data_IF_980714114428
#
_entry.id   IF_980714114428
#
_cell.length_a   1.000
_cell.length_b   1.000
_cell.length_c   1.000
_cell.angle_alpha   90.00
_cell.angle_beta   90.00
_cell.angle_gamma   90.00
#
_symmetry.space_group_name_H-M   'P 1'
#
loop_
_entity.id
_entity.type
_entity.pdbx_description
1 polymer ?
#
# COMPACT_ATOMS: atom_id res chain seq x y z
N UNK A 1 -55.33 30.37 -10.71
CA UNK A 1 -55.97 29.74 -9.30
C UNK A 1 -54.60 29.58 -8.64
N UNK A 2 -54.45 30.67 -7.97
CA UNK A 2 -54.36 30.53 -6.58
C UNK A 2 -54.66 28.95 -5.42
N UNK A 3 -53.57 28.30 -4.78
CA UNK A 3 -53.81 28.47 -3.20
C UNK A 3 -51.83 28.36 -2.34
N UNK A 4 -52.49 29.33 -1.77
CA UNK A 4 -51.40 29.57 -0.65
C UNK A 4 -51.52 28.85 0.37
N UNK A 5 -50.79 29.40 1.47
CA UNK A 5 -50.69 28.85 3.00
C UNK A 5 -50.23 27.13 3.24
N UNK A 6 -49.22 27.38 4.40
CA UNK A 6 -48.73 28.00 5.11
C UNK A 6 -48.05 27.44 6.01
N UNK A 7 -46.70 28.16 6.83
CA UNK A 7 -46.08 28.07 7.76
C UNK A 7 -46.67 27.39 9.48
N UNK A 8 -46.06 25.95 9.72
CA UNK A 8 -46.32 26.23 11.36
C UNK A 8 -44.41 25.57 11.61
N UNK A 9 -44.85 26.66 12.14
CA UNK A 9 -43.28 26.29 13.41
C UNK A 9 -43.83 25.80 14.61
N UNK A 10 -42.91 23.90 15.02
CA UNK A 10 -43.28 24.05 16.33
C UNK A 10 -42.42 23.80 16.70
N UNK A 11 -42.47 24.82 17.79
CA UNK A 11 -41.26 24.65 19.09
C UNK A 11 -41.77 23.64 19.77
N UNK A 12 -41.06 22.77 20.44
CA UNK A 12 -40.70 22.10 21.99
C UNK A 12 -40.00 20.91 22.19
N UNK A 13 -38.86 21.87 23.18
CA UNK A 13 -38.76 21.57 24.41
C UNK A 13 -38.07 20.23 24.62
N UNK A 14 -37.04 20.39 24.94
CA UNK A 14 -36.45 19.09 25.53
C UNK A 14 -36.88 18.48 26.98
N UNK A 15 -37.19 17.39 27.22
CA UNK A 15 -36.78 16.49 28.17
C UNK A 15 -35.97 15.33 28.32
N UNK A 16 -34.85 16.03 29.34
CA UNK A 16 -33.64 15.07 29.22
C UNK A 16 -34.57 13.69 30.23
N UNK A 17 -34.31 12.34 30.02
CA UNK A 17 -34.74 11.28 30.81
C UNK A 17 -33.92 11.03 31.79
N UNK A 18 -33.28 11.22 32.67
CA UNK A 18 -32.56 10.79 33.29
C UNK A 18 -33.09 9.40 34.19
N UNK A 19 -32.82 8.32 33.42
CA UNK A 19 -32.87 6.78 34.80
C UNK A 19 -31.96 6.91 36.05
N UNK A 20 -32.57 6.92 36.81
CA UNK A 20 -32.05 7.32 38.49
C UNK A 20 -32.73 5.56 38.81
N UNK A 21 -31.64 4.76 39.24
CA UNK A 21 -31.52 3.62 40.33
C UNK A 21 -31.32 4.16 41.22
N UNK A 22 -31.82 3.36 42.16
CA UNK A 22 -31.63 3.88 43.55
C UNK A 22 -31.00 2.64 44.58
N UNK A 23 -30.23 2.80 45.46
CA UNK A 23 -29.50 2.00 46.30
C UNK A 23 -28.90 2.43 47.12
N UNK A 24 -28.89 2.56 48.47
CA UNK A 24 -29.51 3.26 49.67
C UNK A 24 -27.79 3.77 49.94
N UNK A 25 -28.27 4.88 50.72
CA UNK A 25 -26.94 5.28 52.17
C UNK A 25 -26.21 4.68 52.39
N UNK A 26 -24.94 4.84 53.00
CA UNK A 26 -24.84 4.61 54.12
C UNK A 26 -23.20 5.60 53.95
N UNK A 27 -23.23 6.44 54.91
CA UNK A 27 -22.02 7.35 55.06
C UNK A 27 -21.73 6.90 55.96
N UNK A 28 -20.61 6.39 56.79
CA UNK A 28 -19.46 5.85 57.82
C UNK A 28 -18.45 7.09 57.43
N UNK A 29 -18.56 8.42 58.56
CA UNK A 29 -17.75 8.99 58.84
C UNK A 29 -16.65 7.97 59.86
N UNK A 30 -15.42 8.10 59.69
CA UNK A 30 -14.35 7.94 60.67
C UNK A 30 -13.21 9.15 60.28
N UNK A 31 -13.38 9.79 61.29
CA UNK A 31 -12.56 11.17 61.62
C UNK A 31 -11.59 10.62 62.54
N UNK A 32 -10.07 11.08 62.47
CA UNK A 32 -8.88 11.08 63.26
C UNK A 32 -8.67 10.10 64.73
N UNK A 33 -8.15 9.19 64.57
CA UNK A 33 -7.13 8.94 66.12
C UNK A 33 -5.82 8.21 65.02
N UNK A 34 -4.64 8.53 65.45
CA UNK A 34 -3.65 7.69 65.82
C UNK A 34 -2.25 7.64 64.83
N UNK A 35 -1.66 8.99 64.83
CA UNK A 35 -0.41 9.03 63.91
C UNK A 35 0.76 8.06 65.22
N UNK A 36 0.99 6.87 64.70
CA UNK A 36 2.21 6.37 64.92
C UNK A 36 1.95 4.98 64.71
N UNK A 37 3.29 4.34 64.22
CA UNK A 37 3.93 2.87 63.77
C UNK A 37 3.34 2.11 62.37
N UNK A 38 4.14 3.28 61.60
CA UNK A 38 4.03 2.74 59.81
C UNK A 38 5.17 2.19 59.24
N UNK A 39 6.08 1.77 59.62
CA UNK A 39 7.66 1.57 59.18
C UNK A 39 7.26 -0.25 59.15
N UNK A 40 6.76 -1.18 59.65
CA UNK A 40 6.85 -2.82 59.98
C UNK A 40 6.33 -3.32 58.63
N UNK A 41 4.93 -2.42 58.29
CA UNK A 41 3.93 -2.98 57.14
C UNK A 41 4.34 -2.93 55.80
N UNK A 42 5.65 -2.05 55.33
CA UNK A 42 6.00 -1.52 53.83
C UNK A 42 6.67 -2.48 53.64
N UNK A 43 7.72 -2.95 54.66
CA UNK A 43 8.90 -4.15 54.59
C UNK A 43 8.26 -6.11 54.52
N UNK A 44 7.00 -5.74 55.16
CA UNK A 44 6.55 -7.50 54.63
C UNK A 44 5.33 -7.37 53.46
N UNK A 45 5.27 -6.66 52.75
CA UNK A 45 3.90 -6.36 51.54
C UNK A 45 5.24 -6.35 50.52
N UNK A 46 6.79 -5.62 50.83
CA UNK A 46 7.34 -5.80 49.73
C UNK A 46 8.12 -7.60 49.92
N UNK A 47 8.19 -8.07 50.72
CA UNK A 47 9.03 -9.15 50.63
C UNK A 47 7.75 -10.10 50.61
N UNK A 48 6.37 -9.76 50.12
CA UNK A 48 5.35 -10.88 49.77
C UNK A 48 5.63 -10.60 48.10
N UNK A 49 5.94 -9.31 47.77
CA UNK A 49 5.49 -8.77 46.54
C UNK A 49 6.54 -9.46 45.52
N UNK A 50 8.01 -10.19 46.33
CA UNK A 50 9.33 -10.59 46.21
C UNK A 50 9.21 -12.03 45.77
N UNK A 51 8.45 -12.35 47.14
CA UNK A 51 8.36 -14.17 47.54
C UNK A 51 7.27 -14.79 46.04
N UNK A 52 6.50 -13.99 45.42
CA UNK A 52 5.45 -14.11 44.52
C UNK A 52 6.36 -14.64 43.12
N UNK A 53 7.32 -13.60 43.08
CA UNK A 53 8.39 -13.65 41.85
C UNK A 53 9.28 -14.84 41.99
N UNK A 54 8.95 -15.80 42.41
CA UNK A 54 10.19 -16.70 42.83
C UNK A 54 9.38 -18.32 43.17
N UNK A 55 8.27 -18.19 42.69
CA UNK A 55 7.39 -18.89 42.31
C UNK A 55 7.99 -19.76 40.63
N UNK A 56 8.60 -20.71 40.53
CA UNK A 56 8.83 -20.72 39.13
C UNK A 56 6.90 -21.34 38.47
N UNK A 57 6.44 -20.04 37.88
CA UNK A 57 5.50 -20.55 37.08
C UNK A 57 6.04 -21.32 35.92
N UNK A 58 5.41 -23.07 35.97
CA UNK A 58 5.27 -23.62 34.99
C UNK A 58 4.78 -23.02 33.72
N UNK A 59 5.35 -21.75 33.53
CA UNK A 59 4.58 -21.41 31.98
C UNK A 59 4.33 -22.66 31.29
N UNK A 60 3.37 -22.95 30.76
CA UNK A 60 3.16 -23.73 29.80
C UNK A 60 3.89 -22.91 28.80
N UNK A 61 4.85 -23.79 27.60
CA UNK A 61 5.52 -22.91 26.41
C UNK A 61 4.13 -22.21 25.78
N UNK A 62 4.08 -20.94 25.28
CA UNK A 62 2.86 -20.60 24.35
C UNK A 62 2.84 -21.72 23.22
N UNK A 63 1.44 -22.12 23.11
CA UNK A 63 1.05 -23.10 22.08
C UNK A 63 1.35 -22.39 20.69
N UNK A 64 2.81 -22.65 19.94
CA UNK A 64 3.07 -21.87 18.98
C UNK A 64 1.70 -22.26 18.19
N UNK A 65 1.72 -21.02 17.71
CA UNK A 65 0.16 -21.10 16.69
C UNK A 65 0.87 -21.83 15.36
N UNK A 66 -0.36 -22.92 15.00
CA UNK A 66 0.23 -23.69 13.81
C UNK A 66 0.63 -22.72 12.65
N UNK A 67 2.02 -23.25 12.10
CA UNK A 67 2.75 -22.83 10.99
C UNK A 67 1.57 -22.68 10.06
N UNK A 68 0.99 -21.93 9.15
CA UNK A 68 -0.13 -22.14 8.02
C UNK A 68 0.93 -22.89 7.05
N UNK A 69 0.57 -24.11 6.25
CA UNK A 69 1.18 -24.73 5.82
C UNK A 69 2.01 -23.61 4.89
N UNK A 70 3.07 -23.89 4.52
CA UNK A 70 3.68 -23.20 3.31
C UNK A 70 2.90 -23.77 2.46
N UNK A 71 2.58 -22.48 1.13
CA UNK A 71 1.87 -23.08 -0.19
C UNK A 71 3.32 -23.69 -0.85
N UNK A 72 2.55 -24.72 -1.36
CA UNK A 72 3.27 -25.90 -2.66
C UNK A 72 3.92 -24.74 -3.59
N UNK A 73 4.44 -24.46 -3.90
CA UNK A 73 5.70 -23.83 -5.30
C UNK A 73 5.11 -24.32 -6.52
N UNK A 74 4.71 -23.58 -7.15
CA UNK A 74 3.85 -23.45 -8.81
C UNK A 74 5.14 -23.71 -9.42
N UNK A 75 5.53 -24.80 -10.14
CA UNK A 75 6.26 -25.47 -11.24
C UNK A 75 5.14 -24.95 -12.42
N UNK A 76 6.12 -24.40 -12.89
CA UNK A 76 5.80 -23.72 -14.43
C UNK A 76 6.79 -24.10 -15.57
N UNK A 77 6.24 -23.92 -16.78
CA UNK A 77 7.45 -24.89 -17.78
C UNK A 77 8.53 -24.60 -18.00
N UNK A 78 9.67 -25.11 -18.29
CA UNK A 78 11.13 -24.69 -18.80
C UNK A 78 11.65 -25.15 -17.35
N UNK A 79 11.02 -26.15 -16.07
CA UNK A 79 11.67 -25.49 -15.17
C UNK A 79 11.70 -24.54 -14.07
N UNK A 80 10.90 -23.43 -14.64
CA UNK A 80 10.59 -22.30 -13.63
C UNK A 80 9.88 -22.68 -12.84
N UNK A 81 9.87 -21.60 -11.89
CA UNK A 81 8.94 -21.61 -10.24
C UNK A 81 8.51 -20.18 -9.82
N UNK A 82 7.36 -20.80 -9.26
CA UNK A 82 6.60 -19.52 -8.41
C UNK A 82 6.55 -20.15 -6.97
N UNK A 83 7.54 -19.01 -5.81
CA UNK A 83 7.33 -19.78 -4.89
C UNK A 83 6.24 -18.23 -3.76
N UNK A 84 5.77 -19.08 -3.34
CA UNK A 84 5.15 -17.64 -2.02
C UNK A 84 6.13 -17.28 -1.09
N UNK A 85 6.36 -16.19 -0.74
CA UNK A 85 7.77 -16.14 0.36
C UNK A 85 6.65 -15.67 1.42
N UNK A 86 6.21 -14.63 1.98
CA UNK A 86 5.21 -14.20 2.61
C UNK A 86 4.21 -12.89 2.70
N UNK A 87 3.40 -12.53 3.84
CA UNK A 87 2.69 -11.58 3.81
C UNK A 87 3.35 -10.68 4.23
N UNK A 88 2.42 -9.13 4.29
CA UNK A 88 2.93 -8.25 5.93
C UNK A 88 2.08 -7.30 5.69
N UNK A 89 1.45 -6.77 6.50
CA UNK A 89 -0.32 -5.49 7.18
C UNK A 89 0.59 -4.28 8.10
N UNK A 90 1.00 -4.44 8.67
CA UNK A 90 1.56 -3.46 10.14
C UNK A 90 3.05 -3.25 9.82
N UNK A 91 3.17 -2.16 10.49
CA UNK A 91 4.69 -1.67 11.22
C UNK A 91 5.25 -2.84 12.18
N UNK A 92 4.22 -3.73 12.78
CA UNK A 92 4.81 -4.34 13.85
C UNK A 92 5.97 -5.52 13.31
N UNK A 93 5.35 -6.14 11.79
CA UNK A 93 6.29 -7.05 11.00
C UNK A 93 7.51 -6.60 11.11
N UNK A 94 7.54 -5.05 10.80
CA UNK A 94 9.17 -4.79 10.45
C UNK A 94 10.00 -4.83 11.77
N UNK A 95 8.91 -4.56 13.09
CA UNK A 95 9.56 -4.29 14.54
C UNK A 95 10.20 -5.29 15.17
N UNK A 96 11.71 -5.33 15.55
CA UNK A 96 12.23 -6.44 16.20
C UNK A 96 10.98 -6.67 17.27
N UNK A 97 10.43 -7.81 17.76
CA UNK A 97 10.13 -8.41 19.07
C UNK A 97 10.49 -7.69 19.86
N UNK A 98 9.86 -7.05 20.65
CA UNK A 98 10.21 -6.50 21.76
C UNK A 98 10.73 -7.34 23.16
N UNK A 99 11.85 -6.80 23.81
CA UNK A 99 12.20 -7.72 24.76
C UNK A 99 11.07 -7.61 26.10
N UNK A 100 11.71 -8.32 27.14
CA UNK A 100 10.62 -8.72 28.21
C UNK A 100 11.24 -7.53 28.59
N UNK A 101 11.13 -6.23 28.99
CA UNK A 101 11.36 -5.39 29.79
C UNK A 101 10.67 -4.09 28.84
N UNK A 102 10.31 -4.17 27.61
CA UNK A 102 9.41 -3.20 26.78
C UNK A 102 8.17 -4.16 27.03
N UNK A 103 7.99 -5.23 27.44
CA UNK A 103 6.42 -5.79 27.80
C UNK A 103 6.10 -5.51 28.96
N UNK A 104 6.55 -4.91 29.95
CA UNK A 104 6.31 -4.43 31.37
C UNK A 104 5.53 -3.14 31.47
N UNK A 105 6.68 -2.58 30.52
CA UNK A 105 6.21 -1.25 30.37
C UNK A 105 4.74 -0.93 29.60
N UNK A 106 5.00 -1.38 28.11
CA UNK A 106 3.56 -1.82 27.70
C UNK A 106 2.58 -1.69 28.49
N UNK A 107 2.66 -2.87 29.14
CA UNK A 107 1.58 -2.97 30.60
C UNK A 107 1.12 -2.18 31.32
N UNK A 108 2.12 -1.50 31.22
CA UNK A 108 1.85 0.20 32.89
C UNK A 108 1.68 1.25 31.72
N UNK A 109 2.11 1.72 31.00
CA UNK A 109 1.89 2.31 29.99
C UNK A 109 0.86 2.53 28.80
N UNK A 110 0.11 1.29 28.72
CA UNK A 110 -0.40 0.75 27.64
C UNK A 110 -0.03 0.23 26.28
N UNK A 111 -0.08 -0.18 25.02
CA UNK A 111 0.70 -0.80 24.17
C UNK A 111 0.74 0.07 23.20
N UNK A 112 1.40 0.24 22.35
CA UNK A 112 1.83 1.72 21.67
C UNK A 112 1.15 1.60 20.12
N UNK A 113 0.03 2.16 19.61
CA UNK A 113 -0.36 2.48 18.71
C UNK A 113 0.76 2.22 17.37
N UNK A 114 0.04 0.77 16.76
CA UNK A 114 1.02 0.48 15.45
C UNK A 114 -0.08 0.95 14.55
N UNK A 115 0.15 1.46 13.42
CA UNK A 115 0.02 1.72 11.96
C UNK A 115 -0.06 0.32 11.27
N UNK A 116 -1.22 0.12 10.56
CA UNK A 116 -1.64 -0.63 9.86
C UNK A 116 -1.60 -0.53 8.27
N UNK A 117 -1.81 -1.09 7.49
CA UNK A 117 -2.18 -0.65 6.13
C UNK A 117 -3.94 -1.04 6.11
N UNK A 118 -4.94 0.10 5.43
CA UNK A 118 -6.23 0.00 5.67
C UNK A 118 -6.76 -0.24 4.10
N UNK A 119 -6.43 0.50 3.22
CA UNK A 119 -6.20 0.49 1.85
C UNK A 119 -5.49 0.77 1.07
N UNK A 120 -4.72 0.21 1.26
CA UNK A 120 -3.44 -0.18 0.22
C UNK A 120 -3.61 -0.08 -1.22
N UNK A 121 -2.79 0.80 -2.01
CA UNK A 121 -2.79 0.78 -3.55
C UNK A 121 -1.96 0.93 -4.85
N UNK A 122 -0.94 0.97 -4.50
CA UNK A 122 0.28 1.34 -4.80
C UNK A 122 1.61 0.72 -4.42
N UNK A 123 2.58 0.34 -4.53
CA UNK A 123 3.77 -0.22 -4.22
C UNK A 123 5.18 0.09 -5.04
N UNK A 124 5.79 0.66 -4.65
CA UNK A 124 7.55 0.49 -5.30
C UNK A 124 8.49 -0.22 -4.29
N UNK A 125 9.79 -0.47 -5.01
CA UNK A 125 10.80 -1.28 -3.79
C UNK A 125 11.99 0.13 -4.34
N UNK A 126 12.55 0.75 -3.31
CA UNK A 126 13.82 1.14 -3.66
C UNK A 126 15.08 0.59 -3.92
N UNK A 127 16.25 1.36 -4.21
CA UNK A 127 17.56 0.53 -4.01
C UNK A 127 18.22 0.15 -2.81
N UNK A 128 17.12 0.79 -1.89
CA UNK A 128 17.76 0.17 -0.39
C UNK A 128 17.07 -0.92 0.07
N UNK A 129 16.17 -1.37 -0.90
CA UNK A 129 14.63 -2.66 -0.35
C UNK A 129 13.87 -2.07 0.22
N UNK A 130 13.44 -0.98 0.34
CA UNK A 130 12.33 -0.81 1.30
C UNK A 130 11.29 -0.31 0.31
N UNK A 131 10.37 -0.55 1.11
CA UNK A 131 9.10 -1.10 0.32
C UNK A 131 7.97 -0.17 0.62
N UNK A 132 7.51 0.64 -0.39
CA UNK A 132 7.00 1.77 0.08
C UNK A 132 5.73 1.35 -1.15
N UNK A 133 4.68 1.61 0.29
CA UNK A 133 3.25 1.55 -0.23
C UNK A 133 2.23 2.80 0.00
N UNK A 134 1.57 2.83 -1.33
CA UNK A 134 0.41 4.15 -1.20
C UNK A 134 -0.48 3.94 -0.21
N UNK A 135 -1.32 4.54 0.23
CA UNK A 135 -2.78 3.83 1.29
C UNK A 135 -3.39 5.12 1.39
N UNK A 136 -4.46 5.28 0.08
CA UNK A 136 -5.47 6.23 0.21
C UNK A 136 -6.50 6.22 1.45
N UNK A 137 -6.70 5.22 2.28
CA UNK A 137 -7.59 4.83 2.68
C UNK A 137 -7.07 5.05 4.51
N UNK A 138 -5.95 5.07 4.49
CA UNK A 138 -4.74 6.08 5.74
C UNK A 138 -4.36 7.59 5.31
N UNK A 139 -4.63 8.01 3.90
CA UNK A 139 -4.05 9.35 3.34
C UNK A 139 -3.11 9.32 3.61
N UNK A 140 -1.91 8.63 3.31
CA UNK A 140 -0.78 8.75 3.63
C UNK A 140 -0.10 7.61 2.77
N UNK A 141 1.20 7.37 2.92
CA UNK A 141 2.60 6.03 2.27
C UNK A 141 3.17 6.31 3.23
N UNK A 142 3.38 4.33 3.39
CA UNK A 142 3.77 3.82 4.19
C UNK A 142 5.46 3.05 4.13
N UNK A 143 6.67 3.03 4.31
CA UNK A 143 7.67 2.87 4.23
C UNK A 143 8.19 1.70 5.31
N UNK A 144 8.24 0.52 4.79
CA UNK A 144 8.80 -0.26 5.81
C UNK A 144 10.31 -1.05 5.18
N UNK A 145 11.01 -1.00 6.36
CA UNK A 145 12.25 -1.03 5.82
C UNK A 145 12.59 -2.54 7.02
N UNK A 146 12.92 -3.67 6.73
CA UNK A 146 12.60 -4.88 6.63
C UNK A 146 14.23 -5.21 7.26
N UNK A 147 14.89 -4.43 6.56
CA UNK A 147 16.65 -4.94 6.62
C UNK A 147 17.19 -3.86 7.74
N UNK A 148 16.74 -2.74 8.12
CA UNK A 148 16.80 -1.76 9.39
C UNK A 148 16.03 -1.85 10.17
N UNK A 149 15.13 -2.47 9.46
CA UNK A 149 13.62 -2.80 11.04
C UNK A 149 13.40 -1.39 11.47
N UNK A 150 12.76 -0.39 10.25
CA UNK A 150 12.51 0.92 10.26
C UNK A 150 11.47 0.89 9.73
N UNK A 151 9.95 1.65 10.24
CA UNK A 151 9.46 1.89 9.46
C UNK A 151 8.91 3.56 9.72
N UNK A 152 8.18 3.83 8.69
CA UNK A 152 8.16 5.46 8.62
C UNK A 152 6.85 5.80 7.74
N UNK A 153 6.05 6.55 8.13
CA UNK A 153 4.57 6.95 7.48
C UNK A 153 4.74 8.71 7.25
N UNK A 154 4.04 8.57 5.65
CA UNK A 154 4.44 9.56 5.25
C UNK A 154 3.00 10.40 5.44
N UNK A 155 1.68 11.56 6.44
CA UNK A 155 0.99 11.74 5.98
C UNK A 155 0.46 13.12 5.19
N UNK A 156 1.83 13.64 5.28
CA UNK A 156 1.54 15.18 4.92
C UNK A 156 3.01 15.62 4.35
N UNK A 157 2.46 16.60 3.05
CA UNK A 157 3.35 17.03 2.13
C UNK A 157 3.53 18.64 2.65
N UNK A 158 4.41 19.02 3.20
CA UNK A 158 4.73 20.60 3.65
C UNK A 158 4.07 20.47 5.22
N UNK A 159 4.56 22.01 5.51
CA UNK A 159 4.08 22.08 7.21
C UNK A 159 2.76 22.72 7.06
N UNK A 160 1.65 21.96 6.71
CA UNK A 160 0.29 21.57 6.80
C UNK A 160 -0.35 22.50 5.63
N UNK A 161 0.42 23.14 4.60
CA UNK A 161 -0.68 23.96 3.19
C UNK A 161 -0.79 22.84 2.29
N UNK A 162 0.08 22.07 1.61
CA UNK A 162 -0.63 21.08 1.13
C UNK A 162 -0.32 19.63 1.78
N UNK A 163 -1.88 19.15 2.31
CA UNK A 163 -2.03 18.33 2.44
C UNK A 163 -1.81 16.89 1.92
N UNK A 164 -1.66 15.76 1.32
CA UNK A 164 -2.56 14.78 0.93
C UNK A 164 -3.28 13.94 1.03
N UNK A 165 -4.05 14.18 0.03
CA UNK A 165 -5.77 13.63 0.21
C UNK A 165 -6.16 12.30 0.15
N UNK A 166 -5.81 11.97 -1.37
CA UNK A 166 -5.71 10.86 -1.61
C UNK A 166 -4.93 10.25 -2.51
N UNK A 167 -3.97 9.89 -1.82
CA UNK A 167 -2.24 9.61 -2.78
C UNK A 167 -2.51 7.89 -3.04
N UNK A 168 -2.40 8.11 -4.79
CA UNK A 168 -2.67 7.13 -5.50
C UNK A 168 -1.35 6.21 -5.90
N UNK A 169 -0.67 6.63 -6.74
CA UNK A 169 0.60 6.06 -7.31
C UNK A 169 2.13 6.36 -6.67
N UNK A 170 2.63 5.36 -6.57
CA UNK A 170 4.42 5.66 -6.07
C UNK A 170 5.43 4.88 -7.01
N UNK A 171 6.30 6.03 -7.47
CA UNK A 171 7.29 5.81 -8.34
C UNK A 171 8.68 5.95 -7.22
N UNK A 172 9.72 5.96 -7.62
CA UNK A 172 11.37 6.17 -6.90
C UNK A 172 12.23 6.03 -8.52
N UNK A 173 12.91 7.40 -7.82
CA UNK A 173 13.76 7.36 -9.14
C UNK A 173 15.38 6.61 -8.36
N UNK A 174 16.57 6.83 -9.41
CA UNK A 174 17.66 6.20 -9.35
C UNK A 174 18.58 7.02 -7.97
N UNK A 175 17.65 8.01 -7.36
CA UNK A 175 18.81 8.89 -5.99
C UNK A 175 17.69 8.71 -5.08
N UNK A 176 16.34 7.18 -5.02
CA UNK A 176 16.02 6.92 -4.28
C UNK A 176 14.80 8.29 -3.72
N UNK A 177 14.43 9.29 -4.33
CA UNK A 177 13.66 10.30 -4.12
C UNK A 177 11.74 9.69 -5.05
N UNK A 178 11.20 10.28 -4.12
CA UNK A 178 9.43 9.27 -3.96
C UNK A 178 8.76 10.40 -4.39
N UNK A 179 8.23 9.85 -5.34
CA UNK A 179 7.05 10.76 -5.97
C UNK A 179 5.63 10.31 -6.05
N UNK A 180 4.77 10.84 -5.54
CA UNK A 180 3.40 10.17 -5.26
C UNK A 180 2.57 10.83 -5.84
N UNK A 181 1.36 10.21 -6.74
CA UNK A 181 0.20 10.91 -7.17
C UNK A 181 -0.52 11.20 -6.21
N UNK A 182 -1.19 11.79 -6.19
CA UNK A 182 -2.66 12.53 -5.47
C UNK A 182 -3.53 13.17 -6.37
N UNK A 183 -4.60 11.92 -6.51
CA UNK A 183 -5.77 12.01 -7.62
C UNK A 183 -6.77 13.20 -7.15
N UNK A 184 -6.66 13.73 -5.62
CA UNK A 184 -7.67 14.75 -5.18
C UNK A 184 -7.50 15.68 -5.34
N UNK A 185 -5.96 15.91 -4.76
CA UNK A 185 -4.87 17.26 -5.02
C UNK A 185 -5.07 17.88 -6.31
N UNK A 186 -4.86 16.53 -7.39
CA UNK A 186 -4.29 17.27 -8.49
C UNK A 186 -2.96 17.27 -8.59
N UNK A 187 -1.96 17.03 -8.30
CA UNK A 187 -0.88 17.09 -7.79
C UNK A 187 -0.09 15.49 -7.95
N UNK A 188 1.24 15.87 -7.78
CA UNK A 188 2.73 14.84 -7.52
C UNK A 188 3.37 15.71 -6.50
N UNK A 189 3.20 14.61 -5.52
CA UNK A 189 4.08 15.11 -4.56
C UNK A 189 5.35 14.03 -4.18
N UNK A 190 6.45 15.44 -3.93
CA UNK A 190 7.79 14.78 -3.98
C UNK A 190 8.53 14.74 -2.48
N UNK A 191 8.98 13.47 -2.28
CA UNK A 191 10.36 13.53 -1.29
C UNK A 191 11.34 12.75 -1.22
N UNK A 192 12.32 13.27 -0.92
CA UNK A 192 13.70 13.12 -0.72
C UNK A 192 13.64 11.62 -0.16
N UNK A 193 14.90 10.57 -0.53
CA UNK A 193 14.96 9.25 -0.15
C UNK A 193 14.94 9.37 1.39
N UNK A 194 14.78 10.23 2.19
CA UNK A 194 14.20 10.06 4.08
C UNK A 194 12.91 10.14 3.88
N UNK A 195 12.15 10.33 3.25
CA UNK A 195 10.61 10.97 2.90
C UNK A 195 10.41 12.08 3.79
N UNK A 196 11.62 13.00 3.31
CA UNK A 196 11.04 14.64 3.66
C UNK A 196 10.91 15.25 2.78
N UNK A 197 9.22 15.89 2.64
CA UNK A 197 8.88 16.68 1.55
C UNK A 197 9.83 17.50 0.92
N UNK A 198 9.86 17.76 -0.31
CA UNK A 198 10.98 18.78 -1.39
C UNK A 198 9.64 19.50 -2.03
N UNK A 199 8.57 19.36 -2.65
CA UNK A 199 7.71 19.98 -3.62
C UNK A 199 6.75 19.52 -4.03
N UNK A 200 5.67 19.72 -4.14
CA UNK A 200 4.38 19.70 -5.44
C UNK A 200 4.87 19.72 -6.86
N UNK A 201 4.63 18.89 -7.44
CA UNK A 201 4.77 19.16 -9.03
C UNK A 201 2.93 19.40 -9.64
N UNK A 202 2.82 20.14 -10.69
CA UNK A 202 1.32 20.29 -11.16
C UNK A 202 0.77 21.41 -9.98
N UNK A 203 1.42 22.24 -9.03
CA UNK A 203 0.48 23.32 -8.89
C UNK A 203 0.31 24.69 -9.22
N UNK A 204 -0.43 25.28 -9.32
CA UNK A 204 -1.35 26.05 -9.83
C UNK A 204 -1.18 27.38 -9.29
N UNK A 205 -1.36 28.49 -9.88
CA UNK A 205 -0.79 30.07 -8.95
C UNK A 205 -2.55 29.83 -8.42
N UNK A 206 -2.41 30.21 -6.84
CA UNK A 206 -3.93 29.47 -6.10
C UNK A 206 -3.67 28.60 -4.92
N UNK A 207 -2.96 27.63 -5.46
CA UNK A 207 -2.51 26.18 -5.03
C UNK A 207 -3.42 24.79 -5.19
N UNK A 208 -4.77 25.86 -6.51
CA UNK A 208 -4.66 23.75 -7.21
C UNK A 208 -3.75 23.11 -7.57
N UNK A 209 -4.59 21.91 -8.10
CA UNK A 209 -3.84 21.15 -8.64
C UNK A 209 -3.87 21.40 -10.36
N UNK A 210 -2.81 20.90 -10.72
CA UNK A 210 -3.33 20.84 -12.44
C UNK A 210 -3.62 19.89 -12.95
N UNK A 211 -3.71 18.71 -12.43
CA UNK A 211 -4.60 17.72 -13.03
C UNK A 211 -5.41 17.18 -12.12
N UNK A 212 -6.16 16.68 -13.29
CA UNK A 212 -8.06 16.54 -12.86
C UNK A 212 -8.04 15.36 -12.02
N UNK A 213 -7.04 14.17 -12.58
CA UNK A 213 -6.82 13.08 -11.38
C UNK A 213 -6.05 11.81 -11.89
N UNK A 214 -4.40 12.88 -11.56
CA UNK A 214 -3.55 11.82 -11.74
C UNK A 214 -3.42 10.45 -10.74
N UNK A 215 -3.25 9.58 -11.69
CA UNK A 215 -2.63 8.22 -11.05
C UNK A 215 -1.52 7.65 -11.02
N UNK A 216 -1.07 7.00 -12.16
CA UNK A 216 -0.02 6.21 -12.42
C UNK A 216 0.96 7.07 -12.45
N UNK A 217 2.13 6.61 -12.05
CA UNK A 217 3.31 7.31 -12.21
C UNK A 217 4.82 6.60 -12.88
N UNK A 218 5.44 7.28 -13.46
CA UNK A 218 7.04 6.67 -13.60
C UNK A 218 7.97 8.12 -13.73
N UNK A 219 8.90 7.19 -13.34
CA UNK A 219 10.45 8.37 -13.66
C UNK A 219 11.69 7.58 -13.98
N UNK A 220 11.59 8.50 -15.36
CA UNK A 220 12.56 8.00 -15.73
C UNK A 220 14.57 9.09 -15.54
N UNK A 221 14.95 8.19 -14.65
CA UNK A 221 16.30 9.33 -14.58
C UNK A 221 17.29 9.61 -15.28
N UNK A 222 17.21 9.32 -16.43
CA UNK A 222 17.74 8.96 -17.31
C UNK A 222 17.76 9.76 -18.57
N UNK A 223 16.41 9.89 -18.82
CA UNK A 223 16.04 10.72 -19.95
C UNK A 223 15.70 12.39 -18.82
N UNK A 224 15.74 12.42 -17.85
CA UNK A 224 14.78 12.96 -16.94
C UNK A 224 13.71 13.70 -17.21
N UNK A 225 12.89 12.21 -16.98
CA UNK A 225 11.60 12.56 -17.52
C UNK A 225 10.04 11.91 -16.68
N UNK A 226 9.79 12.54 -16.15
CA UNK A 226 8.35 12.15 -15.33
C UNK A 226 7.24 11.84 -16.22
N UNK A 227 6.63 10.52 -15.98
CA UNK A 227 5.48 10.49 -16.89
C UNK A 227 4.16 9.83 -15.67
N UNK A 228 3.34 10.80 -16.32
CA UNK A 228 1.88 11.12 -15.18
C UNK A 228 0.54 10.81 -15.89
N UNK A 229 -0.33 9.72 -15.77
CA UNK A 229 -1.24 9.46 -15.84
C UNK A 229 -2.44 10.35 -15.64
N UNK A 230 -2.96 10.71 -16.46
CA UNK A 230 -4.03 12.09 -15.71
C UNK A 230 -5.61 11.35 -16.25
N UNK A 231 -5.66 10.18 -15.54
CA UNK A 231 -7.72 8.90 -15.84
C UNK A 231 -8.80 9.84 -16.62
N UNK A 232 -8.84 11.08 -15.87
CA UNK A 232 -10.29 11.63 -16.17
C UNK A 232 -9.94 12.52 -17.65
N UNK A 233 -8.49 13.12 -17.78
CA UNK A 233 -8.37 13.71 -19.28
C UNK A 233 -8.18 12.20 -20.18
N UNK A 234 -8.02 11.49 -19.59
CA UNK A 234 -7.19 9.98 -21.13
C UNK A 234 -6.23 10.56 -21.77
N UNK A 235 -5.02 10.99 -20.81
CA UNK A 235 -3.98 11.07 -21.48
C UNK A 235 -2.71 10.80 -20.33
N UNK A 236 -1.23 11.17 -20.80
CA UNK A 236 -0.30 10.78 -20.30
C UNK A 236 0.35 11.85 -20.35
N UNK A 237 0.37 12.99 -19.27
CA UNK A 237 1.66 14.26 -19.22
C UNK A 237 3.13 13.65 -19.24
N UNK A 238 3.74 14.24 -19.92
CA UNK A 238 5.45 13.82 -19.88
C UNK A 238 6.13 15.06 -18.95
N UNK A 239 6.27 15.17 -18.04
CA UNK A 239 6.63 16.47 -17.08
C UNK A 239 8.81 15.85 -17.18
N UNK A 240 9.46 17.57 -17.67
CA UNK A 240 10.48 17.39 -17.16
C UNK A 240 10.88 17.41 -15.20
N UNK A 241 12.17 17.55 -14.50
CA UNK A 241 12.42 17.41 -13.04
C UNK A 241 11.22 18.41 -12.43
N UNK A 242 11.37 19.58 -13.15
CA UNK A 242 10.51 20.82 -12.64
C UNK A 242 9.23 20.59 -12.22
N UNK A 243 9.12 19.96 -13.31
CA UNK A 243 7.22 19.64 -13.24
C UNK A 243 6.32 20.53 -13.70
N UNK A 244 7.11 20.90 -15.65
CA UNK A 244 6.71 22.10 -16.35
C UNK A 244 6.30 20.67 -18.16
N UNK A 245 5.43 20.89 -18.06
CA UNK A 245 4.21 19.67 -19.50
C UNK A 245 5.73 20.49 -20.48
N UNK A 246 6.53 18.93 -20.73
CA UNK A 246 6.81 18.60 -22.04
C UNK A 246 6.12 18.16 -23.54
N UNK A 247 5.58 17.45 -22.72
CA UNK A 247 4.84 16.19 -24.06
C UNK A 247 3.22 15.86 -23.38
N UNK A 248 2.72 15.41 -24.32
CA UNK A 248 1.68 14.98 -23.97
C UNK A 248 0.80 13.79 -24.85
N UNK A 249 0.74 12.72 -24.57
CA UNK A 249 0.50 11.37 -24.78
C UNK A 249 -0.76 10.97 -25.01
N UNK A 250 -1.80 10.16 -25.92
CA UNK A 250 -2.83 9.84 -26.25
C UNK A 250 -3.71 10.62 -26.04
N UNK A 251 -5.39 10.30 -26.30
CA UNK A 251 -6.58 11.10 -26.62
C UNK A 251 -7.63 10.29 -25.75
N UNK A 252 -8.52 10.49 -25.92
CA UNK A 252 -10.03 9.62 -25.15
C UNK A 252 -10.34 8.56 -26.46
N UNK A 253 -10.67 7.59 -26.65
CA UNK A 253 -10.66 6.21 -27.48
C UNK A 253 -10.65 5.00 -27.13
N UNK A 254 -10.84 4.20 -28.19
CA UNK A 254 -10.20 3.15 -28.12
C UNK A 254 -9.13 3.10 -29.01
N UNK A 255 -8.46 1.76 -29.22
CA UNK A 255 -7.61 1.46 -30.00
C UNK A 255 -6.10 2.23 -29.75
N UNK A 256 -5.55 1.83 -30.70
CA UNK A 256 -3.99 2.27 -30.69
C UNK A 256 -3.50 3.67 -30.35
N UNK A 257 -2.93 4.10 -29.16
CA UNK A 257 -2.36 5.21 -28.63
C UNK A 257 -3.50 5.80 -27.86
N UNK A 258 -5.04 5.19 -28.16
CA UNK A 258 -6.08 6.08 -27.33
C UNK A 258 -6.34 5.49 -26.13
N UNK A 259 -6.82 5.97 -24.99
CA UNK A 259 -7.52 5.57 -23.94
C UNK A 259 -8.81 5.84 -23.55
N UNK A 260 -9.12 4.97 -22.23
CA UNK A 260 -9.97 4.83 -21.79
C UNK A 260 -9.81 4.71 -20.23
N UNK A 261 -10.13 5.64 -19.40
CA UNK A 261 -9.40 5.89 -17.98
C UNK A 261 -8.15 5.23 -17.43
N UNK A 262 -6.54 5.73 -18.32
CA UNK A 262 -5.56 4.78 -18.14
C UNK A 262 -5.54 5.27 -16.64
N UNK A 263 -4.87 4.26 -16.31
CA UNK A 263 -4.54 4.24 -14.60
C UNK A 263 -2.77 4.30 -14.31
N UNK A 264 -2.31 3.13 -14.66
CA UNK A 264 -1.30 2.45 -13.99
C UNK A 264 0.12 2.94 -15.40
N UNK A 265 1.10 3.11 -14.98
CA UNK A 265 2.13 3.25 -15.83
C UNK A 265 3.16 2.25 -15.61
N UNK A 266 4.26 2.24 -16.42
CA UNK A 266 5.73 1.85 -16.07
C UNK A 266 6.47 1.69 -17.35
N UNK A 267 7.89 1.73 -16.73
CA UNK A 267 8.56 1.83 -17.95
C UNK A 267 9.64 1.07 -18.44
N UNK A 268 9.82 0.42 -19.14
CA UNK A 268 10.86 -1.19 -19.48
C UNK A 268 11.88 -0.92 -20.82
N UNK A 269 12.84 -0.17 -20.76
CA UNK A 269 13.71 0.30 -21.61
C UNK A 269 13.51 1.29 -22.54
N UNK A 270 12.55 1.14 -23.90
CA UNK A 270 12.44 2.41 -24.45
C UNK A 270 10.68 2.15 -24.63
N UNK A 271 9.53 1.48 -24.01
CA UNK A 271 8.72 1.09 -23.35
C UNK A 271 8.13 1.94 -22.57
N UNK A 272 6.84 2.57 -22.73
CA UNK A 272 5.42 3.02 -22.06
C UNK A 272 5.05 2.25 -21.86
N UNK A 273 4.47 1.06 -20.93
CA UNK A 273 3.28 0.23 -20.86
C UNK A 273 2.58 0.99 -19.49
N UNK A 274 1.16 0.97 -20.49
CA UNK A 274 0.21 1.52 -19.73
C UNK A 274 -1.12 0.77 -19.36
N UNK A 275 -1.86 0.94 -18.26
CA UNK A 275 -3.14 0.01 -17.95
C UNK A 275 -4.11 1.02 -18.53
N UNK A 276 -4.76 0.32 -19.65
CA UNK A 276 -6.10 0.93 -19.86
C UNK A 276 -7.22 0.71 -19.90
N UNK A 277 -7.66 1.10 -18.60
CA UNK A 277 -8.41 0.07 -17.24
C UNK A 277 -9.95 0.49 -17.92
N UNK A 278 -10.66 0.71 -18.83
CA UNK A 278 -11.85 1.30 -19.43
C UNK A 278 -11.83 0.20 -20.75
N UNK A 279 -10.61 0.42 -21.63
CA UNK A 279 -10.63 -0.64 -22.77
C UNK A 279 -9.92 -1.96 -22.58
N UNK A 280 -10.29 -2.31 -21.21
CA UNK A 280 -9.86 -3.85 -20.24
C UNK A 280 -8.25 -4.19 -21.30
N UNK A 281 -7.35 -3.56 -21.08
CA UNK A 281 -6.26 -4.24 -21.59
C UNK A 281 -4.86 -3.13 -21.49
N UNK A 282 -3.83 -3.53 -21.68
CA UNK A 282 -2.39 -2.95 -21.35
C UNK A 282 -1.65 -2.80 -22.91
N UNK A 283 -1.75 -1.34 -22.99
CA UNK A 283 -1.24 -1.20 -24.16
C UNK A 283 0.47 -0.83 -24.09
N UNK A 284 0.97 -1.22 -24.89
CA UNK A 284 3.02 -0.82 -24.86
C UNK A 284 2.84 0.21 -26.10
N UNK A 285 3.86 1.25 -25.75
CA UNK A 285 3.69 2.35 -26.43
C UNK A 285 5.46 2.48 -26.64
N UNK A 286 6.04 3.05 -27.55
CA UNK A 286 7.39 3.71 -27.15
C UNK A 286 7.27 5.28 -26.43
N UNK A 287 8.47 5.76 -25.85
CA UNK A 287 8.76 7.28 -25.14
C UNK A 287 7.93 8.03 -26.17
N UNK A 288 7.95 8.31 -27.76
CA UNK A 288 7.26 9.14 -28.12
C UNK A 288 5.57 9.01 -27.96
N UNK A 289 5.49 7.81 -27.47
CA UNK A 289 3.89 7.53 -27.38
C UNK A 289 3.17 6.85 -28.66
N UNK A 290 3.84 6.47 -29.56
CA UNK A 290 3.96 5.54 -30.97
C UNK A 290 3.30 4.22 -30.19
N UNK A 291 2.03 3.76 -30.58
CA UNK A 291 1.30 2.75 -30.37
C UNK A 291 2.44 1.34 -31.24
N UNK A 292 2.71 0.30 -29.89
CA UNK A 292 3.34 -0.89 -30.51
C UNK A 292 2.43 -2.43 -30.48
N UNK A 293 2.28 -2.56 -29.41
CA UNK A 293 0.85 -3.50 -29.31
C UNK A 293 0.20 -3.61 -28.12
N UNK A 294 -0.78 -4.06 -28.02
CA UNK A 294 -1.81 -4.41 -26.65
C UNK A 294 -2.16 -5.55 -26.41
N UNK A 295 -1.98 -6.13 -24.66
CA UNK A 295 -2.22 -7.08 -24.67
C UNK A 295 -3.88 -7.44 -23.72
N UNK A 296 -4.47 -8.64 -23.92
CA UNK A 296 -5.37 -8.35 -23.21
C UNK A 296 -6.48 -7.76 -23.89
N UNK A 297 -7.85 -8.04 -23.52
CA UNK A 297 -9.42 -7.70 -23.82
C UNK A 297 -10.62 -8.33 -22.94
N UNK A 298 -11.51 -7.50 -22.91
CA UNK A 298 -12.78 -7.26 -22.09
C UNK A 298 -12.97 -9.18 -22.40
N UNK A 299 -13.29 -9.76 -21.64
CA UNK A 299 -13.85 -11.39 -21.19
C UNK A 299 -13.43 -12.13 -19.89
N UNK A 300 -14.25 -13.31 -19.77
CA UNK A 300 -14.42 -13.89 -18.74
C UNK A 300 -13.45 -15.30 -18.53
N UNK A 301 -12.49 -15.44 -19.19
CA UNK A 301 -11.83 -16.62 -19.69
C UNK A 301 -9.97 -15.96 -19.71
N UNK A 302 -9.27 -17.13 -19.26
CA UNK A 302 -7.92 -16.53 -19.22
C UNK A 302 -7.19 -15.51 -20.56
N UNK A 303 -6.24 -14.68 -20.35
CA UNK A 303 -5.59 -14.33 -21.17
C UNK A 303 -6.92 -12.78 -21.83
N UNK A 304 -7.92 -12.90 -20.73
CA UNK A 304 -9.05 -11.52 -21.10
C UNK A 304 -8.57 -10.90 -19.75
N UNK A 305 -9.34 -9.77 -19.60
CA UNK A 305 -9.20 -8.37 -18.89
C UNK A 305 -10.58 -7.95 -18.10
N UNK A 306 -11.06 -7.81 -17.05
CA UNK A 306 -12.09 -7.37 -16.35
C UNK A 306 -12.07 -5.72 -15.89
N UNK A 307 -10.83 -5.71 -14.51
CA UNK A 307 -10.25 -4.84 -13.93
C UNK A 307 -8.69 -5.13 -14.25
N UNK A 308 -8.07 -4.86 -14.99
CA UNK A 308 -6.45 -4.53 -15.44
C UNK A 308 -5.94 -3.13 -14.14
N UNK A 309 -5.61 -3.42 -13.40
CA UNK A 309 -4.79 -2.36 -12.42
C UNK A 309 -3.15 -2.52 -12.17
N UNK A 310 -2.89 -3.24 -11.53
CA UNK A 310 -1.21 -3.09 -11.27
C UNK A 310 -0.70 -3.78 -12.24
N UNK A 311 0.46 -3.17 -12.99
CA UNK A 311 1.84 -4.04 -13.70
C UNK A 311 3.50 -3.93 -13.46
N UNK A 312 3.37 -4.99 -14.00
CA UNK A 312 5.47 -4.84 -13.40
C UNK A 312 6.18 -6.14 -14.42
N UNK A 313 6.95 -6.27 -14.94
CA UNK A 313 8.12 -7.20 -15.92
C UNK A 313 8.93 -7.77 -14.99
N UNK A 314 9.28 -9.22 -15.21
CA UNK A 314 10.31 -9.63 -14.50
C UNK A 314 11.63 -9.53 -15.09
N UNK A 315 12.83 -10.28 -15.20
CA UNK A 315 13.67 -9.90 -15.41
C UNK A 315 14.20 -10.93 -16.92
N UNK A 316 13.01 -11.65 -17.52
CA UNK A 316 13.03 -12.18 -19.01
C UNK A 316 12.37 -11.14 -19.63
N UNK A 317 11.02 -10.10 -18.71
CA UNK A 317 10.37 -8.94 -19.34
C UNK A 317 9.28 -9.46 -20.05
N UNK A 318 8.47 -10.89 -19.02
CA UNK A 318 7.19 -10.92 -18.86
C UNK A 318 6.71 -10.05 -18.12
N UNK A 319 4.98 -9.72 -18.75
CA UNK A 319 4.50 -8.77 -18.32
C UNK A 319 3.13 -9.47 -16.97
N UNK A 320 3.55 -9.03 -16.39
CA UNK A 320 2.50 -9.13 -14.96
C UNK A 320 1.36 -8.30 -14.67
N UNK A 321 0.48 -8.34 -14.81
CA UNK A 321 -1.09 -7.43 -14.96
C UNK A 321 -2.48 -8.30 -13.78
N UNK A 322 -2.27 -7.75 -13.10
CA UNK A 322 -3.56 -7.85 -11.68
C UNK A 322 -4.57 -7.32 -12.44
N UNK A 323 -5.38 -8.25 -12.02
CA UNK A 323 -6.88 -8.55 -12.54
C UNK A 323 -7.65 -8.15 -11.34
N UNK A 324 -7.99 -7.00 -10.91
CA UNK A 324 -8.71 -6.69 -9.57
C UNK A 324 -9.70 -7.05 -9.39
N UNK A 325 -11.08 -7.52 -10.05
CA UNK A 325 -12.17 -8.37 -10.33
C UNK A 325 -11.89 -10.01 -10.22
N UNK A 326 -11.11 -10.57 -11.18
CA UNK A 326 -10.87 -11.84 -11.10
C UNK A 326 -10.10 -11.97 -9.55
N UNK A 327 -9.62 -11.17 -9.16
CA UNK A 327 -8.14 -11.88 -7.67
C UNK A 327 -7.34 -12.40 -7.95
N UNK A 328 -6.64 -12.19 -9.35
CA UNK A 328 -5.93 -13.45 -10.12
C UNK A 328 -4.71 -12.28 -10.52
N UNK A 329 -3.47 -12.70 -10.70
CA UNK A 329 -2.58 -11.98 -11.66
C UNK A 329 -1.82 -12.87 -12.66
N UNK A 330 -2.19 -12.42 -14.00
CA UNK A 330 -1.50 -13.10 -15.24
C UNK A 330 -0.18 -12.53 -15.90
N UNK A 331 -0.23 -13.43 -16.55
CA UNK A 331 1.38 -13.40 -16.81
C UNK A 331 1.46 -13.53 -18.58
N UNK A 332 1.97 -12.63 -19.30
CA UNK A 332 1.89 -12.62 -20.37
C UNK A 332 3.21 -12.31 -20.94
N UNK A 333 4.08 -13.31 -22.24
CA UNK A 333 5.27 -12.82 -22.89
C UNK A 333 4.88 -11.75 -23.73
N UNK A 334 6.12 -11.19 -24.19
CA UNK A 334 6.06 -9.88 -25.51
C UNK A 334 5.52 -10.16 -26.68
N UNK A 335 5.25 -10.94 -26.79
CA UNK A 335 3.77 -11.33 -28.02
C UNK A 335 2.62 -11.12 -27.71
N UNK A 336 2.45 -11.23 -26.35
CA UNK A 336 0.95 -10.80 -25.88
C UNK A 336 0.24 -12.00 -25.46
N UNK A 337 1.02 -13.56 -25.48
CA UNK A 337 0.45 -14.55 -25.24
C UNK A 337 0.02 -14.78 -23.71
N UNK A 338 -0.64 -15.48 -23.30
CA UNK A 338 -1.14 -16.05 -21.77
C UNK A 338 -0.06 -17.15 -21.35
N UNK A 339 0.89 -17.04 -20.22
CA UNK A 339 2.17 -17.68 -20.19
C UNK A 339 1.10 -18.62 -18.61
N UNK A 340 1.00 -17.87 -17.68
CA UNK A 340 0.45 -18.62 -16.71
C UNK A 340 -0.41 -17.37 -15.73
N UNK A 341 -0.92 -18.17 -14.96
CA UNK A 341 -1.88 -17.02 -13.95
C UNK A 341 -1.69 -17.40 -12.53
N UNK A 342 -1.49 -16.96 -11.68
CA UNK A 342 -1.94 -17.23 -10.35
C UNK A 342 -2.73 -16.43 -9.05
N UNK A 343 -2.98 -17.01 -8.17
CA UNK A 343 -4.17 -16.06 -6.87
C UNK A 343 -5.74 -17.17 -7.48
N UNK A 344 -6.19 -16.33 -6.51
CA UNK A 344 -7.68 -16.67 -6.94
C UNK A 344 -8.26 -15.53 -5.67
N UNK A 345 -9.64 -15.68 -6.05
CA UNK A 345 -10.73 -14.43 -4.71
C UNK A 345 -10.36 -15.42 -3.46
N UNK A 346 -9.98 -14.53 -2.35
CA UNK A 346 -10.08 -15.35 -0.92
C UNK A 346 -9.18 -14.23 -0.13
N UNK A 347 -8.94 -14.74 1.16
CA UNK A 347 -8.22 -14.37 2.19
C UNK A 347 -7.28 -14.92 2.58
N UNK A 348 -7.04 -16.09 2.49
CA UNK A 348 -5.61 -16.98 2.55
C UNK A 348 -4.70 -16.47 1.74
N UNK A 349 -3.52 -16.95 2.11
CA UNK A 349 -1.50 -17.08 1.39
C UNK A 349 -2.16 -17.23 -0.02
N UNK A 350 -1.83 -16.55 -0.86
CA UNK A 350 -2.15 -17.10 -2.34
C UNK A 350 -3.08 -16.17 -2.99
N UNK A 351 -4.21 -15.92 -1.83
CA UNK A 351 -5.57 -15.68 -2.25
C UNK A 351 -5.92 -14.27 -2.49
N UNK A 352 -6.30 -13.27 -3.56
CA UNK A 352 -6.46 -12.19 -3.29
C UNK A 352 -8.31 -11.72 -2.97
N UNK A 353 -8.04 -10.53 -2.63
CA UNK A 353 -9.63 -9.59 -2.74
C UNK A 353 -8.92 -7.99 -2.89
N UNK A 354 -9.85 -8.14 -4.40
CA UNK A 354 -9.44 -6.70 -5.04
C UNK A 354 -8.25 -6.42 -4.60
N UNK A 355 -6.84 -6.84 -5.62
CA UNK A 355 -5.64 -6.46 -5.45
C UNK A 355 -5.85 -5.40 -6.04
N UNK A 356 -4.68 -4.59 -5.97
CA UNK A 356 -4.60 -3.40 -6.73
C UNK A 356 -3.05 -3.02 -7.74
N UNK A 357 -2.15 -2.86 -6.46
CA UNK A 357 -0.94 -2.58 -7.28
C UNK A 357 -0.63 -3.61 -7.45
N UNK A 358 1.23 -3.54 -7.94
CA UNK A 358 2.07 -4.69 -8.25
C UNK A 358 3.28 -3.97 -8.73
N UNK A 359 4.45 -4.53 -8.09
CA UNK A 359 6.24 -4.30 -8.57
C UNK A 359 6.81 -5.48 -8.34
N UNK A 360 7.69 -5.58 -9.67
CA UNK A 360 8.66 -6.59 -9.35
C UNK A 360 10.11 -6.11 -9.23
N UNK A 361 10.83 -6.43 -8.49
CA UNK A 361 12.28 -5.62 -8.28
C UNK A 361 13.15 -7.04 -9.01
N UNK A 362 14.44 -6.14 -8.85
CA UNK A 362 15.69 -6.74 -9.97
C UNK A 362 15.99 -8.15 -9.36
N UNK A 363 15.47 -9.04 -8.16
CA UNK A 363 15.38 -10.13 -8.00
C UNK A 363 14.33 -11.14 -8.39
N UNK A 364 13.75 -10.88 -9.19
CA UNK A 364 12.02 -11.16 -9.58
C UNK A 364 11.34 -11.20 -8.47
N UNK A 365 11.58 -10.70 -7.21
CA UNK A 365 10.74 -10.52 -6.10
C UNK A 365 9.33 -9.58 -6.56
N UNK A 366 7.99 -10.41 -6.45
CA UNK A 366 6.87 -10.01 -7.08
C UNK A 366 5.87 -9.11 -5.83
N UNK A 367 5.70 -8.18 -5.57
CA UNK A 367 5.29 -7.95 -4.73
C UNK A 367 3.69 -7.62 -5.07
N UNK A 368 2.53 -8.43 -4.81
CA UNK A 368 1.24 -7.73 -5.30
C UNK A 368 0.47 -7.03 -3.88
N UNK A 369 -0.14 -6.06 -4.03
CA UNK A 369 -1.00 -5.06 -3.27
C UNK A 369 -1.92 -5.81 -2.88
N UNK A 370 -2.50 -6.51 -2.32
CA UNK A 370 -3.93 -7.17 -1.54
C UNK A 370 -4.75 -6.19 -1.08
N UNK A 371 -5.48 -5.28 -1.54
CA UNK A 371 -5.92 -4.55 -1.13
C UNK A 371 -7.21 -4.31 -0.28
N UNK A 372 -8.47 -5.16 -0.63
CA UNK A 372 -8.95 -5.49 0.83
C UNK A 372 -9.01 -6.27 2.02
N UNK A 373 -7.79 -7.06 1.49
CA UNK A 373 -7.20 -7.71 2.55
C UNK A 373 -6.25 -6.83 3.36
N UNK A 374 -6.07 -5.87 2.97
CA UNK A 374 -5.08 -4.64 4.04
C UNK A 374 -3.82 -5.14 4.06
N UNK A 375 -2.96 -5.74 3.28
CA UNK A 375 -1.80 -6.76 3.00
C UNK A 375 -1.14 -6.17 1.58
N UNK A 376 0.08 -6.80 1.92
CA UNK A 376 0.92 -7.13 0.48
C UNK A 376 1.11 -8.44 0.90
N UNK A 377 1.59 -9.40 -0.14
CA UNK A 377 2.00 -10.36 -0.42
C UNK A 377 3.14 -10.75 -1.60
N UNK A 378 3.77 -11.56 -1.03
CA UNK A 378 5.30 -11.32 -1.95
C UNK A 378 5.56 -12.63 -2.26
N UNK A 379 5.89 -12.64 -3.55
CA UNK A 379 6.27 -13.95 -3.89
C UNK A 379 7.90 -13.94 -4.99
N UNK A 380 8.26 -15.00 -4.75
CA UNK A 380 9.44 -15.23 -5.81
C UNK A 380 9.44 -16.26 -6.77
N UNK A 381 9.93 -15.13 -8.43
CA UNK A 381 9.72 -16.04 -9.87
C UNK A 381 11.20 -16.70 -9.29
N UNK A 382 11.52 -17.70 -10.42
CA UNK A 382 13.09 -18.27 -10.51
C UNK A 382 12.76 -18.64 -11.73
N UNK A 383 13.50 -18.33 -12.51
CA UNK A 383 13.75 -18.62 -13.99
C UNK A 383 14.61 -19.25 -14.55
N UNK A 384 14.37 -19.58 -15.81
CA UNK A 384 15.39 -20.70 -16.07
C UNK A 384 17.31 -20.77 -15.76
N UNK A 385 17.72 -21.14 -15.05
CA UNK A 385 18.86 -21.18 -14.81
C UNK A 385 19.61 -21.10 -16.12
N UNK A 386 20.53 -20.07 -15.87
CA UNK A 386 21.47 -19.83 -17.22
C UNK A 386 22.55 -20.23 -17.27
N UNK A 387 22.55 -21.30 -18.25
CA UNK A 387 23.50 -22.18 -17.87
C UNK A 387 25.01 -21.68 -17.84
N UNK A 388 25.69 -22.26 -16.88
CA UNK A 388 26.76 -21.75 -16.49
C UNK A 388 28.22 -21.47 -17.69
N UNK A 389 28.38 -19.84 -17.47
CA UNK A 389 29.65 -20.24 -18.68
C UNK A 389 30.88 -21.05 -18.31
N UNK A 390 30.68 -22.17 -19.02
CA UNK A 390 31.52 -23.28 -18.53
C UNK A 390 32.97 -22.73 -18.92
N UNK A 391 33.99 -22.50 -17.97
CA UNK A 391 35.73 -21.87 -18.05
C UNK A 391 35.91 -23.12 -19.22
N UNK A 392 36.15 -22.57 -20.51
CA UNK A 392 37.43 -22.86 -21.67
C UNK A 392 38.12 -23.40 -20.72
N UNK A 393 38.31 -24.48 -20.29
CA UNK A 393 40.22 -24.83 -20.23
C UNK A 393 40.94 -24.76 -21.41
#
# INVERSE_FOLDING_TARGET
MLFRSGLQRVRSSARQNILVFPWGDQVVQFLLAGVRTRTSHFFSNVACILLLLLTPAWASKPKEKPSQPALPDMLLEGGRKLSYERSFSSQREVKPKRGFWNKVLDFVAGEPEFRSLVRPYSIAVDSRGRIIVTDPGAIGVHIFDFQQQKYKFLSRAGKGKDPMLAPQCVAVDAQDNIYVTDSESGKVFVFNSDGKYQRALGSLKGGEGFFKRPTGIAVDSVAQRIYVTDTLRNKIFVLDMQGSVVQTIGENGEGPGKFNFPTELRLDGQNLIVVDAMNFSVQVLDRSGAFKYAVGKIGDSPGTMFRPKGIGLDSEGDLYVVDGLWGVVQVFNRDGDLLYYFGNRGTSAGEFQLPAGLFIDHNDRIFVVDSFNRRVQVFHYYGVAKPSKGGSQ
#
